data_IF_404074229540
#
_entry.id   IF_404074229540
#
_cell.length_a   1.000
_cell.length_b   1.000
_cell.length_c   1.000
_cell.angle_alpha   90.00
_cell.angle_beta   90.00
_cell.angle_gamma   90.00
#
_symmetry.space_group_name_H-M   'P 1'
#
loop_
_entity.id
_entity.type
_entity.pdbx_description
1 polymer ?
#
# COMPACT_ATOMS: atom_id res chain seq x y z
N UNK A 1 -1.16 -2.49 13.48
CA UNK A 1 -1.28 -1.01 13.40
C UNK A 1 -2.10 0.02 13.71
N UNK A 2 -2.57 0.36 15.23
CA UNK A 2 -3.35 1.46 15.67
C UNK A 2 -2.45 2.40 16.33
N UNK A 3 -3.24 3.35 15.29
CA UNK A 3 -2.44 4.83 16.02
C UNK A 3 -3.48 5.64 15.92
N UNK A 4 -4.78 5.73 16.03
CA UNK A 4 -6.50 6.03 16.22
C UNK A 4 -7.32 5.94 17.02
N UNK A 5 -7.46 4.64 17.19
CA UNK A 5 -8.38 4.09 17.58
C UNK A 5 -9.83 4.09 17.17
N UNK A 6 -9.64 4.73 15.76
CA UNK A 6 -10.60 4.25 14.61
C UNK A 6 -10.47 2.72 13.85
N UNK A 7 -12.11 1.93 13.75
CA UNK A 7 -12.02 1.15 13.36
C UNK A 7 -12.45 1.06 11.76
N UNK A 8 -11.42 1.20 11.22
CA UNK A 8 -11.50 0.87 9.77
C UNK A 8 -11.91 -0.39 8.95
N UNK A 9 -12.96 -0.81 8.57
CA UNK A 9 -13.18 -2.23 8.05
C UNK A 9 -13.03 -2.08 6.26
N UNK A 10 -12.11 -2.58 5.99
CA UNK A 10 -11.41 -2.46 4.35
C UNK A 10 -12.70 -3.07 3.51
N UNK A 11 -13.18 -2.45 2.83
CA UNK A 11 -13.98 -2.88 1.76
C UNK A 11 -13.53 -3.31 0.10
N UNK A 12 -13.26 -4.35 -0.46
CA UNK A 12 -12.51 -4.86 -1.45
C UNK A 12 -13.16 -4.04 -3.35
N UNK A 13 -12.93 -3.07 -3.62
CA UNK A 13 -13.53 -2.87 -4.76
C UNK A 13 -12.79 -3.71 -5.96
N UNK A 14 -13.34 -3.17 -7.10
CA UNK A 14 -12.55 -3.59 -8.40
C UNK A 14 -12.66 -2.25 -9.18
N UNK A 15 -11.70 -1.64 -9.09
CA UNK A 15 -11.15 -0.42 -8.62
C UNK A 15 -12.18 0.89 -8.80
N UNK A 16 -11.60 2.03 -9.08
CA UNK A 16 -11.95 3.30 -8.25
C UNK A 16 -13.33 3.33 -8.36
N UNK A 17 -14.63 3.10 -9.72
CA UNK A 17 -15.47 3.30 -10.14
C UNK A 17 -17.02 2.87 -9.14
N UNK A 18 -16.98 1.64 -8.20
CA UNK A 18 -17.55 1.39 -7.50
C UNK A 18 -17.14 1.73 -6.12
N UNK A 19 -16.27 2.41 -5.74
CA UNK A 19 -15.91 3.27 -4.16
C UNK A 19 -16.76 4.58 -4.68
N UNK A 20 -16.25 5.28 -5.33
CA UNK A 20 -16.85 6.59 -5.44
C UNK A 20 -17.98 6.66 -5.43
N UNK A 21 -19.25 5.66 -6.17
CA UNK A 21 -20.56 5.62 -5.98
C UNK A 21 -20.61 5.41 -4.45
N UNK A 22 -20.23 3.92 -3.43
CA UNK A 22 -20.51 4.20 -2.30
C UNK A 22 -20.16 5.59 -1.37
N UNK A 23 -18.97 6.17 -1.88
CA UNK A 23 -18.43 7.02 -1.23
C UNK A 23 -19.93 8.26 -1.21
N UNK A 24 -20.42 7.99 -2.32
CA UNK A 24 -21.37 9.30 -2.40
C UNK A 24 -22.71 8.97 -1.68
N UNK A 25 -22.78 7.54 -1.73
CA UNK A 25 -24.08 7.20 -1.22
C UNK A 25 -23.86 7.00 0.33
N UNK A 26 -22.72 7.46 0.72
CA UNK A 26 -22.78 7.13 2.05
C UNK A 26 -22.46 5.68 2.95
N UNK A 27 -22.39 4.56 1.48
CA UNK A 27 -22.05 2.95 2.25
C UNK A 27 -20.24 3.18 2.77
N UNK A 28 -19.75 4.16 2.78
CA UNK A 28 -18.43 4.03 2.83
C UNK A 28 -18.11 5.40 3.37
N UNK A 29 -17.33 5.51 4.66
CA UNK A 29 -16.88 7.05 5.14
C UNK A 29 -15.71 7.44 4.71
N UNK A 30 -14.58 6.59 4.24
CA UNK A 30 -13.49 7.52 3.92
C UNK A 30 -12.98 6.80 2.26
N UNK A 31 -12.51 7.04 1.51
CA UNK A 31 -11.63 6.26 0.22
C UNK A 31 -10.53 6.93 0.06
N UNK A 32 -9.48 6.40 -0.04
CA UNK A 32 -7.94 6.51 -0.74
C UNK A 32 -8.08 6.48 -2.40
N UNK A 33 -9.23 6.24 -2.89
CA UNK A 33 -9.19 5.98 -4.45
C UNK A 33 -8.75 7.09 -4.83
N UNK A 34 -7.83 7.41 -5.92
CA UNK A 34 -7.32 9.16 -6.75
C UNK A 34 -6.86 9.79 -6.12
N UNK A 35 -5.80 9.33 -5.33
CA UNK A 35 -4.70 10.34 -4.53
C UNK A 35 -4.04 11.11 -5.77
N UNK A 36 -3.94 12.14 -6.08
CA UNK A 36 -3.30 12.66 -6.96
C UNK A 36 -2.04 12.42 -7.47
N UNK A 37 -1.41 11.86 -8.57
CA UNK A 37 0.11 11.49 -8.59
C UNK A 37 1.02 12.13 -8.39
N UNK A 38 0.44 13.57 -8.42
CA UNK A 38 1.51 14.40 -7.68
C UNK A 38 1.78 14.83 -6.15
N UNK A 39 0.67 14.22 -5.51
CA UNK A 39 1.05 14.08 -3.93
C UNK A 39 1.56 12.87 -3.77
N UNK A 40 1.54 12.08 -4.48
CA UNK A 40 2.27 10.46 -4.26
C UNK A 40 3.49 10.82 -4.74
N UNK A 41 3.86 11.60 -5.60
CA UNK A 41 5.37 11.64 -6.25
C UNK A 41 6.07 12.68 -4.68
N UNK A 42 5.67 13.73 -4.49
CA UNK A 42 5.64 15.00 -3.24
C UNK A 42 6.34 13.59 -1.90
N UNK A 43 5.12 12.78 -1.75
CA UNK A 43 5.63 12.16 -0.31
C UNK A 43 6.70 11.25 -0.44
N UNK A 44 6.46 10.33 -2.16
CA UNK A 44 7.34 9.31 -1.70
C UNK A 44 9.07 9.82 -1.84
N UNK A 45 8.96 11.50 -2.90
CA UNK A 45 10.60 12.04 -2.46
C UNK A 45 11.02 12.36 -1.10
N UNK A 46 9.74 13.06 -0.57
CA UNK A 46 10.40 13.28 1.21
C UNK A 46 10.63 12.00 2.11
N UNK A 47 9.96 11.13 1.42
CA UNK A 47 9.96 9.85 2.37
C UNK A 47 11.54 9.16 2.11
N UNK A 48 11.93 9.27 0.72
CA UNK A 48 13.47 8.48 0.17
C UNK A 48 14.47 9.90 0.88
N UNK A 49 14.20 11.17 1.10
CA UNK A 49 15.35 12.21 1.62
C UNK A 49 15.22 11.47 3.19
N UNK A 50 14.06 10.96 3.90
CA UNK A 50 14.31 11.31 5.50
C UNK A 50 14.91 9.29 5.08
N UNK A 51 14.66 8.39 5.02
CA UNK A 51 15.42 7.20 5.05
C UNK A 51 16.89 7.29 4.92
N UNK A 52 17.62 7.97 4.00
CA UNK A 52 18.81 8.35 3.79
C UNK A 52 19.94 8.93 5.18
N UNK A 53 18.61 9.37 6.38
CA UNK A 53 19.39 10.12 7.15
C UNK A 53 19.68 9.08 8.23
N UNK A 54 20.73 9.64 9.31
CA UNK A 54 21.37 8.95 10.27
C UNK A 54 20.56 8.18 11.64
N UNK A 55 18.99 9.83 11.52
CA UNK A 55 18.35 9.10 12.72
C UNK A 55 17.55 7.94 12.05
N UNK A 56 17.05 7.78 11.18
CA UNK A 56 16.33 6.84 10.28
C UNK A 56 16.91 5.61 10.31
N UNK A 57 18.06 5.47 9.75
CA UNK A 57 18.90 4.54 9.63
C UNK A 57 19.45 3.58 11.10
N UNK A 58 19.27 4.20 12.20
CA UNK A 58 19.36 3.86 13.76
C UNK A 58 18.01 3.67 14.01
N UNK A 59 17.21 4.20 13.42
CA UNK A 59 15.73 3.71 14.15
C UNK A 59 15.51 1.94 13.01
N UNK A 60 16.04 2.15 12.13
CA UNK A 60 16.21 0.67 11.33
C UNK A 60 17.06 -0.59 11.49
N UNK A 61 17.71 -0.33 11.58
CA UNK A 61 19.11 -0.99 11.90
C UNK A 61 18.57 -2.17 13.04
N UNK A 62 17.75 -1.83 13.99
CA UNK A 62 17.76 -2.89 14.89
C UNK A 62 16.34 -3.80 14.33
N UNK A 63 15.86 -3.62 13.46
CA UNK A 63 14.67 -4.32 12.60
C UNK A 63 14.94 -5.05 11.90
N UNK A 64 16.38 -5.48 11.36
CA UNK A 64 17.32 -5.65 9.98
C UNK A 64 16.44 -5.47 8.96
N UNK A 65 15.41 -4.49 8.98
CA UNK A 65 15.36 -3.36 7.33
C UNK A 65 16.49 -2.86 7.29
N UNK A 66 16.86 -3.36 5.62
CA UNK A 66 17.59 -1.80 4.98
C UNK A 66 16.34 -1.49 4.15
N UNK A 67 17.04 0.39 4.21
CA UNK A 67 15.87 1.07 3.50
C UNK A 67 16.01 0.87 2.01
N UNK A 68 15.22 0.32 1.53
CA UNK A 68 15.21 0.45 0.13
C UNK A 68 14.55 1.31 -0.70
N UNK A 69 14.43 2.65 -1.23
CA UNK A 69 14.07 3.98 -1.34
C UNK A 69 13.97 3.32 -2.95
N UNK A 70 12.06 2.55 -3.50
CA UNK A 70 11.38 2.48 -4.44
C UNK A 70 11.13 3.59 -4.75
N UNK A 71 10.54 3.70 -6.34
CA UNK A 71 9.40 4.62 -6.70
C UNK A 71 8.41 4.26 -6.49
N UNK A 72 7.19 5.21 -6.51
CA UNK A 72 6.09 4.24 -7.11
C UNK A 72 5.53 3.19 -8.05
N UNK A 73 6.52 3.13 -8.78
CA UNK A 73 6.55 2.73 -10.63
C UNK A 73 6.64 1.70 -9.82
N UNK A 74 8.01 1.55 -9.41
CA UNK A 74 8.68 -0.04 -9.43
C UNK A 74 7.85 -0.79 -8.56
N UNK A 75 7.28 -0.61 -7.14
CA UNK A 75 6.91 -0.62 -6.25
C UNK A 75 5.46 -1.54 -7.08
N UNK A 76 4.94 -0.77 -7.55
CA UNK A 76 3.68 -0.77 -8.04
C UNK A 76 3.94 -2.01 -9.45
N UNK A 77 5.44 -2.51 -10.20
CA UNK A 77 5.78 -3.09 -10.88
C UNK A 77 6.25 -4.76 -9.98
N UNK A 78 7.00 -4.55 -8.67
CA UNK A 78 6.88 -5.33 -8.01
C UNK A 78 5.62 -5.98 -7.48
N UNK A 79 4.45 -5.56 -7.19
CA UNK A 79 3.31 -6.00 -6.88
C UNK A 79 2.72 -6.48 -7.80
N UNK A 80 2.68 -6.36 -8.92
CA UNK A 80 2.30 -6.80 -10.16
C UNK A 80 2.83 -8.48 -10.18
N UNK A 81 3.96 -8.50 -10.15
CA UNK A 81 5.12 -9.66 -10.22
C UNK A 81 4.48 -10.26 -9.51
N UNK A 82 4.51 -9.95 -7.81
CA UNK A 82 4.25 -11.05 -7.05
C UNK A 82 2.75 -11.45 -6.56
N UNK A 83 1.92 -10.54 -7.31
CA UNK A 83 0.48 -10.91 -7.16
C UNK A 83 0.33 -11.90 -8.69
N UNK A 84 1.14 -11.73 -9.71
CA UNK A 84 1.32 -13.10 -10.61
C UNK A 84 1.75 -14.27 -10.04
N UNK A 85 2.79 -14.30 -9.66
CA UNK A 85 3.55 -15.65 -8.95
C UNK A 85 2.73 -16.28 -7.98
N UNK A 86 2.84 -15.61 -7.40
CA UNK A 86 1.29 -16.21 -6.10
C UNK A 86 0.05 -16.91 -6.26
N UNK A 87 -0.62 -15.89 -7.22
CA UNK A 87 -1.74 -16.05 -7.65
C UNK A 87 -1.54 -17.56 -8.30
N UNK A 88 -0.67 -17.86 -9.71
CA UNK A 88 -0.18 -19.13 -9.85
C UNK A 88 -0.10 -20.45 -8.66
N UNK A 89 0.96 -19.99 -7.83
CA UNK A 89 0.72 -20.48 -6.56
C UNK A 89 -0.53 -21.27 -5.97
N UNK A 90 -1.08 -20.26 -5.59
CA UNK A 90 -2.53 -20.78 -4.77
C UNK A 90 -3.15 -21.59 -5.53
N UNK A 91 -3.30 -21.09 -7.23
CA UNK A 91 -4.20 -21.82 -7.75
C UNK A 91 -4.13 -23.59 -8.32
N UNK A 92 -2.62 -23.49 -8.74
CA UNK A 92 -1.31 -24.69 -7.95
C UNK A 92 -1.45 -25.78 -7.37
N UNK A 93 -1.80 -25.06 -6.33
CA UNK A 93 -1.80 -25.48 -4.90
C UNK A 93 -3.33 -26.31 -4.30
N UNK A 94 -4.07 -25.29 -4.84
CA UNK A 94 -5.94 -25.57 -4.37
C UNK A 94 -5.39 -25.26 -2.76
N UNK A 95 -4.86 -24.12 -2.35
CA UNK A 95 -4.99 -23.76 -1.35
C UNK A 95 -6.15 -22.78 -1.21
N UNK A 96 -6.74 -22.39 0.37
CA UNK A 96 -8.08 -21.78 0.18
C UNK A 96 -7.99 -21.10 1.63
N UNK A 97 -8.64 -19.42 1.61
CA UNK A 97 -8.41 -18.98 2.80
C UNK A 97 -9.69 -19.19 3.44
N UNK A 98 -9.29 -19.97 4.70
CA UNK A 98 -10.20 -20.21 5.60
C UNK A 98 -11.57 -18.97 6.01
#
# INVERSE_FOLDING_TARGET
MYITGIKLNHVPYKGSGPAQQDLMSGIIKVSFVGTPREIVAKLNGEIGKLMGTDEVKKLLAPTGMEPDPDTPAQFGAYLKADYDKWGKVVRDSGATVQ
#
